data_IF_167615653447
#
_entry.id   IF_167615653447
#
_cell.length_a   1.000
_cell.length_b   1.000
_cell.length_c   1.000
_cell.angle_alpha   90.00
_cell.angle_beta   90.00
_cell.angle_gamma   90.00
#
_symmetry.space_group_name_H-M   'P 1'
#
loop_
_entity.id
_entity.type
_entity.pdbx_description
1 polymer ?
#
# COMPACT_ATOMS: atom_id res chain seq x y z
N UNK A 1 16.93 6.17 -2.70
CA UNK A 1 17.62 6.46 -3.27
C UNK A 1 16.81 7.38 -4.34
N UNK A 2 16.51 8.37 -4.99
CA UNK A 2 15.74 9.27 -5.90
C UNK A 2 14.75 8.01 -6.84
N UNK A 3 13.61 8.37 -6.77
CA UNK A 3 12.48 7.40 -7.20
C UNK A 3 13.04 8.02 -8.78
N UNK A 4 12.71 7.15 -9.99
CA UNK A 4 12.54 7.50 -11.55
C UNK A 4 12.14 7.12 -12.26
N UNK A 5 11.90 7.13 -13.71
CA UNK A 5 11.11 6.48 -14.94
C UNK A 5 11.67 5.31 -14.69
N UNK A 6 12.98 5.27 -14.61
CA UNK A 6 13.99 3.71 -15.08
C UNK A 6 13.81 3.11 -14.10
N UNK A 7 13.25 3.63 -13.15
CA UNK A 7 13.17 2.13 -11.49
C UNK A 7 12.25 1.15 -11.81
N UNK A 8 12.32 0.47 -11.46
CA UNK A 8 11.70 -1.03 -11.58
C UNK A 8 10.31 -0.86 -10.75
N UNK A 9 9.04 -0.98 -11.20
CA UNK A 9 8.29 -1.45 -10.37
C UNK A 9 8.24 -2.18 -8.87
N UNK A 10 9.18 -3.26 -8.93
CA UNK A 10 9.55 -3.73 -7.83
C UNK A 10 10.48 -3.64 -6.69
N UNK A 11 11.67 -2.75 -7.24
CA UNK A 11 12.50 -2.33 -6.41
C UNK A 11 11.96 -1.13 -5.92
N UNK A 12 11.03 -0.28 -6.18
CA UNK A 12 10.10 0.83 -5.82
C UNK A 12 9.32 0.10 -4.69
N UNK A 13 8.58 -0.59 -5.10
CA UNK A 13 7.73 -1.77 -4.07
C UNK A 13 8.55 -1.85 -2.95
N UNK A 14 9.80 -2.66 -3.02
CA UNK A 14 10.66 -3.36 -2.11
C UNK A 14 11.07 -1.87 -1.02
N UNK A 15 11.59 -0.76 -1.52
CA UNK A 15 12.73 0.34 -1.22
C UNK A 15 11.19 1.41 -0.20
N UNK A 16 10.46 1.39 -0.99
CA UNK A 16 9.41 2.49 -0.61
C UNK A 16 7.64 1.69 -0.16
N UNK A 17 7.39 1.25 0.37
CA UNK A 17 6.50 0.18 0.59
C UNK A 17 4.94 0.92 0.57
N UNK A 18 4.93 2.04 1.24
CA UNK A 18 3.94 2.53 0.80
C UNK A 18 3.14 3.43 -1.09
N UNK A 19 4.32 3.33 -2.04
CA UNK A 19 4.27 3.42 -3.28
C UNK A 19 3.08 2.21 -3.80
N UNK A 20 3.19 1.16 -3.31
CA UNK A 20 2.73 0.07 -3.50
C UNK A 20 1.04 0.69 -3.67
N UNK A 21 0.18 1.48 -2.79
CA UNK A 21 -1.36 2.08 -3.28
C UNK A 21 -0.53 2.88 -4.25
N UNK A 22 -0.34 3.77 -5.14
CA UNK A 22 -0.32 4.32 -6.09
C UNK A 22 -0.50 3.16 -7.75
N UNK A 23 0.29 2.10 -7.23
CA UNK A 23 0.43 1.06 -7.86
C UNK A 23 -0.87 0.16 -8.45
N UNK A 24 -1.68 0.24 -7.01
CA UNK A 24 -2.59 -0.72 -6.95
C UNK A 24 -3.58 -0.08 -7.53
N UNK A 25 -3.63 1.58 -6.95
CA UNK A 25 -4.88 2.96 -8.02
C UNK A 25 -4.54 2.65 -9.52
N UNK A 26 -3.47 2.65 -10.10
CA UNK A 26 -3.33 2.64 -11.44
C UNK A 26 -3.64 0.93 -12.10
N UNK A 27 -3.40 0.00 -10.96
CA UNK A 27 -3.58 -1.48 -11.63
C UNK A 27 -1.94 -1.77 -12.44
N UNK A 28 -0.76 -1.19 -11.70
CA UNK A 28 0.30 -1.91 -11.72
C UNK A 28 0.52 -2.90 -11.28
N UNK A 29 1.02 -3.85 -12.23
CA UNK A 29 2.17 -5.24 -11.17
C UNK A 29 3.26 -4.78 -10.60
N UNK A 30 3.13 -4.83 -9.34
CA UNK A 30 4.79 -4.49 -8.78
C UNK A 30 5.17 -6.05 -8.45
N UNK A 31 4.48 -6.85 -8.03
CA UNK A 31 4.64 -7.98 -7.36
C UNK A 31 5.29 -9.46 -8.61
N UNK A 32 4.45 -9.59 -9.69
CA UNK A 32 4.73 -10.16 -10.35
C UNK A 32 5.61 -9.66 -11.99
N UNK A 33 5.27 -8.44 -12.18
CA UNK A 33 5.59 -7.67 -13.50
C UNK A 33 6.89 -6.88 -12.53
N UNK A 34 7.29 -6.88 -11.50
CA UNK A 34 8.32 -6.14 -10.73
C UNK A 34 9.08 -5.92 -10.90
N UNK A 35 9.91 -6.52 -12.56
CA UNK A 35 11.23 -6.07 -13.14
C UNK A 35 10.89 -4.79 -14.19
N UNK A 36 9.97 -4.48 -14.27
CA UNK A 36 9.58 -3.33 -15.18
C UNK A 36 9.85 -1.97 -14.93
N UNK A 37 10.43 -1.09 -16.05
CA UNK A 37 10.83 0.38 -15.44
C UNK A 37 9.14 0.92 -15.58
N UNK A 38 8.83 1.92 -14.59
CA UNK A 38 7.90 2.46 -14.31
C UNK A 38 7.27 2.97 -15.27
N UNK A 39 8.27 4.10 -16.36
CA UNK A 39 8.09 4.40 -17.47
C UNK A 39 7.50 3.68 -18.84
N UNK A 40 8.22 2.79 -18.93
CA UNK A 40 7.88 1.25 -19.89
C UNK A 40 6.27 1.23 -19.55
N UNK A 41 5.77 1.09 -18.62
CA UNK A 41 4.55 0.73 -18.10
C UNK A 41 3.26 2.06 -18.31
N UNK A 42 4.24 3.02 -18.15
CA UNK A 42 3.42 4.45 -17.90
C UNK A 42 3.33 4.43 -19.54
N UNK A 43 4.13 4.93 -20.75
CA UNK A 43 4.26 4.74 -21.53
C UNK A 43 3.34 3.53 -22.48
N UNK A 44 3.52 1.97 -22.10
CA UNK A 44 2.48 1.30 -22.91
C UNK A 44 0.74 1.99 -22.38
N UNK A 45 0.53 1.99 -21.93
CA UNK A 45 -0.59 1.87 -20.59
C UNK A 45 -1.26 3.71 -20.88
N UNK A 46 -0.57 4.16 -21.76
CA UNK A 46 -0.78 5.76 -21.94
C UNK A 46 -1.00 6.72 -20.91
N UNK A 47 -0.20 6.22 -19.87
CA UNK A 47 -0.35 7.15 -18.85
C UNK A 47 0.77 7.82 -18.87
N UNK A 48 0.19 9.52 -18.09
CA UNK A 48 1.72 10.17 -17.90
C UNK A 48 2.50 10.06 -16.49
N UNK A 49 3.97 9.40 -16.70
CA UNK A 49 4.72 9.12 -16.03
C UNK A 49 4.84 9.88 -14.79
N UNK A 50 5.23 11.06 -15.18
CA UNK A 50 5.57 12.48 -14.21
C UNK A 50 4.59 12.57 -13.21
N UNK A 51 3.34 12.23 -13.81
CA UNK A 51 2.10 12.30 -12.64
C UNK A 51 1.96 11.13 -11.97
N UNK A 52 2.34 9.98 -12.26
CA UNK A 52 2.20 8.70 -11.38
C UNK A 52 3.73 8.94 -10.05
N UNK A 53 4.41 9.46 -10.76
CA UNK A 53 5.75 9.84 -10.22
C UNK A 53 5.56 11.00 -9.13
N UNK A 54 4.75 11.87 -9.77
CA UNK A 54 4.60 12.93 -8.15
C UNK A 54 3.44 12.59 -7.47
N UNK A 55 2.66 11.42 -7.68
CA UNK A 55 1.63 10.63 -6.75
C UNK A 55 2.10 9.75 -5.69
N UNK A 56 3.20 8.90 -6.52
CA UNK A 56 4.35 8.27 -5.50
C UNK A 56 4.93 9.38 -4.61
N UNK A 57 5.96 10.57 -4.63
CA UNK A 57 6.54 11.17 -4.26
C UNK A 57 5.46 11.55 -2.98
N UNK A 58 3.95 12.58 -3.07
CA UNK A 58 3.17 12.65 -2.49
C UNK A 58 2.76 11.65 -1.21
N UNK A 59 2.73 10.19 -1.74
CA UNK A 59 2.44 9.30 -0.73
C UNK A 59 3.48 8.72 0.11
N UNK A 60 4.64 9.50 -0.28
CA UNK A 60 6.12 9.28 0.66
C UNK A 60 6.51 10.29 1.45
N UNK A 61 6.20 11.23 1.05
CA UNK A 61 5.52 12.46 2.21
C UNK A 61 4.48 12.24 3.35
N UNK A 62 5.54 11.67 4.78
CA UNK A 62 4.34 11.84 5.84
C UNK A 62 3.48 12.91 5.79
N UNK A 63 2.63 13.02 6.55
CA UNK A 63 1.92 14.48 7.04
C UNK A 63 2.62 14.40 8.12
N UNK A 64 3.21 15.47 7.92
CA UNK A 64 4.59 15.83 9.21
C UNK A 64 3.75 15.66 10.57
N UNK A 65 4.14 15.18 11.32
CA UNK A 65 3.73 15.49 13.13
C UNK A 65 3.50 16.37 13.50
N UNK A 66 2.44 17.02 12.94
CA UNK A 66 2.10 18.40 14.24
C UNK A 66 1.96 17.75 15.22
N UNK A 67 2.70 18.45 16.55
CA UNK A 67 2.73 17.93 18.08
C UNK A 67 2.04 18.15 18.32
N UNK A 68 0.42 17.67 18.08
CA UNK A 68 -0.98 18.23 18.77
C UNK A 68 -0.61 17.71 20.40
N UNK A 69 -1.20 18.11 21.11
CA UNK A 69 -1.26 17.70 22.49
C UNK A 69 -2.12 17.05 22.70
N UNK A 70 -3.10 15.65 22.37
CA UNK A 70 -4.03 15.14 21.94
C UNK A 70 -4.62 14.80 23.33
N UNK A 71 -3.70 15.14 25.10
CA UNK A 71 -3.80 15.27 25.97
C UNK A 71 -4.96 16.33 26.67
N UNK A 72 -4.25 17.29 25.71
CA UNK A 72 -5.38 18.38 25.83
C UNK A 72 -5.94 18.96 24.89
N UNK A 73 -6.92 18.05 23.84
CA UNK A 73 -7.44 18.81 22.80
C UNK A 73 -8.80 18.41 23.04
N UNK A 74 -9.80 18.85 22.33
CA UNK A 74 -11.41 18.32 22.52
C UNK A 74 -11.76 16.90 22.14
N UNK A 75 -12.17 16.38 23.34
CA UNK A 75 -12.68 14.76 22.88
C UNK A 75 -13.16 14.47 21.53
N UNK A 76 -14.08 15.74 20.79
CA UNK A 76 -14.03 15.52 19.57
C UNK A 76 -13.43 15.53 18.31
N UNK A 77 -12.61 16.44 18.48
CA UNK A 77 -11.16 16.39 17.73
C UNK A 77 -10.20 15.07 17.81
N UNK A 78 -9.81 14.59 18.64
CA UNK A 78 -9.75 13.07 18.95
C UNK A 78 -10.07 12.01 18.29
N UNK A 79 -11.23 11.86 18.19
CA UNK A 79 -11.92 11.26 17.39
C UNK A 79 -12.21 10.97 16.53
N UNK A 80 -12.42 12.57 15.69
CA UNK A 80 -12.07 12.67 14.55
C UNK A 80 -10.94 12.30 13.83
N UNK A 81 -10.03 12.73 14.56
CA UNK A 81 -8.32 12.40 14.37
C UNK A 81 -8.43 10.87 14.40
N UNK A 82 -8.58 10.47 15.32
CA UNK A 82 -8.16 8.72 14.71
C UNK A 82 -9.47 7.87 13.99
N UNK A 83 -10.53 8.89 13.53
CA UNK A 83 -11.11 7.58 12.61
C UNK A 83 -10.73 8.65 10.81
N UNK A 84 -10.51 9.50 11.29
CA UNK A 84 -9.84 10.04 9.75
C UNK A 84 -8.35 9.81 8.96
N UNK A 85 -7.60 9.68 10.69
CA UNK A 85 -6.00 8.65 10.49
C UNK A 85 -5.56 7.38 10.07
N UNK A 86 -6.30 6.98 11.07
CA UNK A 86 -6.30 5.57 11.05
C UNK A 86 -7.33 4.70 11.25
N UNK A 87 -8.59 4.92 11.20
CA UNK A 87 -9.34 3.66 10.82
C UNK A 87 -9.84 3.91 9.57
N UNK A 88 -10.39 5.52 8.74
CA UNK A 88 -10.84 5.53 6.98
C UNK A 88 -9.54 4.74 6.61
N UNK A 89 -8.21 5.08 6.47
CA UNK A 89 -7.25 4.19 5.81
C UNK A 89 -6.64 2.85 5.81
N UNK A 90 -7.40 2.11 6.54
CA UNK A 90 -7.88 0.80 7.02
C UNK A 90 -8.89 -0.01 5.75
N UNK A 91 -10.00 1.01 5.26
CA UNK A 91 -10.82 1.15 4.44
C UNK A 91 -10.23 0.65 3.24
N UNK A 92 -9.49 1.36 3.06
CA UNK A 92 -8.80 1.08 1.55
C UNK A 92 -7.48 -0.40 1.60
N UNK A 93 -6.73 0.06 2.67
CA UNK A 93 -5.50 -1.05 3.12
C UNK A 93 -5.87 -2.27 3.47
N UNK A 94 -7.00 -2.85 4.20
CA UNK A 94 -7.06 -4.04 4.20
C UNK A 94 -7.73 -5.05 2.67
N UNK A 95 -8.49 -4.11 2.42
CA UNK A 95 -8.87 -5.06 1.13
C UNK A 95 -7.85 -5.37 -0.04
N UNK A 96 -6.88 -4.39 -0.12
CA UNK A 96 -5.51 -4.49 -0.82
C UNK A 96 -4.95 -5.30 -0.23
N UNK A 97 -4.58 -5.62 0.58
CA UNK A 97 -3.59 -6.23 1.73
C UNK A 97 -4.11 -7.88 1.40
N UNK A 98 -5.07 -8.02 2.33
CA UNK A 98 -6.18 -9.59 1.40
C UNK A 98 -5.91 -10.00 -0.31
N UNK A 99 -5.78 -9.41 -0.93
CA UNK A 99 -5.65 -9.48 -2.57
C UNK A 99 -4.16 -10.02 -2.68
N UNK A 100 -3.50 -8.80 -1.98
CA UNK A 100 -1.88 -9.42 -2.26
C UNK A 100 -1.37 -10.14 -1.41
N UNK A 101 -2.23 -10.72 -0.62
CA UNK A 101 -1.81 -12.04 0.53
C UNK A 101 -2.06 -13.04 -0.45
N UNK A 102 -3.02 -13.47 -0.95
CA UNK A 102 -4.47 -14.16 -2.04
C UNK A 102 -3.44 -14.20 -2.81
N UNK A 103 -3.22 -13.40 -3.55
CA UNK A 103 -2.35 -13.28 -4.69
C UNK A 103 -0.81 -14.09 -4.68
N UNK A 104 -0.36 -13.76 -3.23
CA UNK A 104 0.96 -14.66 -2.77
C UNK A 104 0.96 -15.85 -2.55
N UNK A 105 -0.09 -16.34 -2.07
CA UNK A 105 -0.66 -17.22 -1.84
C UNK A 105 -0.91 -18.70 -3.19
N UNK A 106 -1.47 -17.70 -3.97
CA UNK A 106 -2.28 -18.53 -5.30
C UNK A 106 -0.44 -18.31 -5.95
N UNK A 107 0.30 -17.68 -6.26
CA UNK A 107 1.38 -18.25 -6.99
C UNK A 107 2.45 -18.57 -6.38
N UNK A 108 2.85 -18.25 -5.36
CA UNK A 108 3.93 -18.93 -4.45
C UNK A 108 3.53 -20.29 -3.42
N UNK A 109 1.98 -20.66 -3.67
CA UNK A 109 1.61 -21.46 -2.40
C UNK A 109 2.14 -22.78 -2.83
N UNK A 110 2.97 -23.53 -3.37
CA UNK A 110 3.76 -24.86 -3.50
C UNK A 110 5.03 -24.78 -3.36
N UNK A 111 5.68 -23.33 -2.91
CA UNK A 111 7.22 -23.04 -2.54
C UNK A 111 6.80 -23.06 -0.90
N UNK A 112 5.95 -23.00 -0.25
CA UNK A 112 6.00 -22.78 1.08
C UNK A 112 4.63 -22.73 1.63
N UNK A 113 3.69 -23.83 1.34
CA UNK A 113 2.69 -24.28 1.74
C UNK A 113 1.72 -24.02 3.01
N UNK A 114 2.55 -24.19 4.29
CA UNK A 114 1.89 -24.59 5.10
C UNK A 114 2.33 -22.46 5.71
N UNK A 115 3.52 -22.18 5.83
CA UNK A 115 3.87 -20.74 6.23
C UNK A 115 2.72 -19.91 5.51
N UNK A 116 2.67 -19.77 4.12
CA UNK A 116 1.79 -18.87 3.32
C UNK A 116 0.13 -19.20 3.73
N UNK A 117 -0.59 -20.01 4.06
CA UNK A 117 -1.91 -20.65 4.48
C UNK A 117 -1.58 -19.68 5.68
N UNK A 118 -1.09 -20.14 6.60
CA UNK A 118 -1.02 -19.63 7.86
C UNK A 118 -0.95 -17.43 7.50
N UNK A 119 -0.04 -17.97 6.75
CA UNK A 119 -0.60 -15.96 6.84
C UNK A 119 -1.06 -15.48 6.75
N UNK A 120 -1.72 -15.96 5.19
CA UNK A 120 -3.22 -15.89 4.65
C UNK A 120 -4.64 -15.54 5.98
N UNK A 121 -4.35 -16.92 6.48
CA UNK A 121 -5.63 -17.61 7.56
C UNK A 121 -5.96 -16.25 8.49
N UNK A 122 -4.16 -15.72 8.91
CA UNK A 122 -3.78 -14.89 10.10
C UNK A 122 -4.50 -13.23 9.68
N UNK A 123 -3.91 -13.45 8.44
CA UNK A 123 -4.23 -11.62 8.15
C UNK A 123 -5.89 -11.44 7.56
N UNK A 124 -6.25 -12.30 7.26
CA UNK A 124 -7.91 -12.27 7.04
C UNK A 124 -8.79 -12.61 8.67
N UNK A 125 -8.14 -12.96 9.33
CA UNK A 125 -8.49 -13.47 10.73
C UNK A 125 -8.65 -11.54 11.65
N UNK A 126 -7.49 -11.39 11.29
CA UNK A 126 -7.08 -9.75 11.70
C UNK A 126 -8.14 -9.14 11.05
N UNK A 127 -8.13 -9.26 9.63
CA UNK A 127 -9.52 -7.94 8.84
C UNK A 127 -10.47 -8.02 9.34
N UNK A 128 -11.25 -9.24 9.42
CA UNK A 128 -12.30 -9.53 10.42
C UNK A 128 -12.71 -8.73 11.95
N UNK A 129 -11.70 -8.95 12.54
CA UNK A 129 -11.54 -8.50 13.94
C UNK A 129 -11.54 -6.68 14.13
N UNK A 130 -10.64 -6.44 12.78
CA UNK A 130 -10.85 -4.94 12.72
C UNK A 130 -11.94 -4.09 12.44
N UNK A 131 -12.41 -5.24 10.73
CA UNK A 131 -13.88 -4.32 10.40
C UNK A 131 -14.69 -4.09 11.48
N UNK A 132 -15.09 -5.20 12.68
CA UNK A 132 -16.05 -5.31 13.63
C UNK A 132 -15.92 -4.31 14.75
N UNK A 133 -14.77 -3.81 15.27
CA UNK A 133 -14.39 -2.83 15.97
C UNK A 133 -14.23 -1.53 15.68
#
# INVERSE_FOLDING_TARGET
MTINLESSVGQIATEHPLATRVFARHGIDFCCGGGRALGAICSERGMEGDAVLAEIEKELVEPGSSQVRWDQAPLGDLVTHIVAVYHRPLDEELPRLESMARKVFEVHGDKQPEALRELLSVFVGLKAELEDH
#
